data_IF_832815317605
#
_entry.id   IF_832815317605
#
_cell.length_a   1.000
_cell.length_b   1.000
_cell.length_c   1.000
_cell.angle_alpha   90.00
_cell.angle_beta   90.00
_cell.angle_gamma   90.00
#
_symmetry.space_group_name_H-M   'P 1'
#
loop_
_entity.id
_entity.type
_entity.pdbx_description
1 polymer ?
#
# COMPACT_ATOMS: atom_id res chain seq x y z
N UNK A 1 -6.89 20.52 51.40
CA UNK A 1 -7.21 21.00 50.67
C UNK A 1 -6.49 20.52 49.20
N UNK A 2 -4.97 20.35 49.03
CA UNK A 2 -4.32 20.14 47.96
C UNK A 2 -4.77 18.50 47.60
N UNK A 3 -4.57 17.67 48.98
CA UNK A 3 -4.66 16.45 48.58
C UNK A 3 -5.44 16.07 47.97
N UNK A 4 -7.05 16.64 48.18
CA UNK A 4 -8.08 16.44 47.59
C UNK A 4 -7.94 16.80 45.88
N UNK A 5 -7.47 17.92 45.44
CA UNK A 5 -7.25 18.01 44.12
C UNK A 5 -6.59 17.10 43.77
N UNK A 6 -5.44 17.12 43.62
CA UNK A 6 -4.56 16.02 43.80
C UNK A 6 -5.10 14.50 43.27
N UNK A 7 -5.92 14.11 44.57
CA UNK A 7 -6.69 12.73 44.37
C UNK A 7 -7.40 12.89 42.94
N UNK A 8 -8.16 13.95 43.27
CA UNK A 8 -9.10 14.51 42.08
C UNK A 8 -8.17 14.48 40.35
N UNK A 9 -7.35 14.68 40.30
CA UNK A 9 -6.89 15.21 38.94
C UNK A 9 -6.29 13.99 38.77
N UNK A 10 -5.82 12.31 40.00
CA UNK A 10 -5.15 11.37 39.95
C UNK A 10 -6.34 10.15 38.84
N UNK A 11 -7.47 10.48 39.43
CA UNK A 11 -8.74 9.93 39.53
C UNK A 11 -9.25 10.22 37.55
N UNK A 12 -9.25 11.75 36.89
CA UNK A 12 -9.21 12.37 35.96
C UNK A 12 -8.62 11.52 34.97
N UNK A 13 -7.37 11.77 35.39
CA UNK A 13 -5.75 10.85 34.45
C UNK A 13 -6.37 9.85 34.29
N UNK A 14 -6.55 8.76 35.28
CA UNK A 14 -6.93 7.46 35.32
C UNK A 14 -8.09 6.92 34.55
N UNK A 15 -9.27 8.24 34.75
CA UNK A 15 -10.34 7.59 33.32
C UNK A 15 -10.41 7.73 31.93
N UNK A 16 -9.28 8.68 31.73
CA UNK A 16 -8.58 9.67 30.72
C UNK A 16 -7.48 8.46 29.98
N UNK A 17 -6.54 7.86 30.69
CA UNK A 17 -5.99 6.78 30.16
C UNK A 17 -6.69 5.30 30.26
N UNK A 18 -7.60 4.97 30.68
CA UNK A 18 -8.35 3.63 30.62
C UNK A 18 -9.30 4.18 29.12
N UNK A 19 -9.56 5.23 29.25
CA UNK A 19 -10.73 5.55 28.00
C UNK A 19 -9.79 5.45 26.44
N UNK A 20 -8.45 5.73 26.57
CA UNK A 20 -7.26 5.73 25.46
C UNK A 20 -6.94 4.09 25.24
N UNK A 21 -7.09 3.63 26.34
CA UNK A 21 -6.37 2.49 26.33
C UNK A 21 -7.97 1.38 25.80
N UNK A 22 -8.87 1.70 26.07
CA UNK A 22 -10.64 1.20 25.20
C UNK A 22 -10.18 1.66 23.81
N UNK A 23 -10.00 2.75 23.41
CA UNK A 23 -9.63 3.04 22.49
C UNK A 23 -8.77 2.37 21.46
N UNK A 24 -7.44 2.32 21.64
CA UNK A 24 -6.81 1.68 21.25
C UNK A 24 -7.16 -0.07 20.79
N UNK A 25 -7.83 -0.51 22.25
CA UNK A 25 -8.13 -2.29 22.14
C UNK A 25 -9.37 -2.29 20.94
N UNK A 26 -10.17 -1.14 21.19
CA UNK A 26 -11.17 -1.20 19.91
C UNK A 26 -10.71 -0.80 18.56
N UNK A 27 -9.68 -0.35 18.43
CA UNK A 27 -9.00 0.25 16.67
C UNK A 27 -8.15 -1.40 16.41
N UNK A 28 -7.55 -2.32 17.27
CA UNK A 28 -6.56 -3.15 17.25
C UNK A 28 -7.30 -4.39 16.85
N UNK A 29 -8.62 -4.25 17.50
CA UNK A 29 -9.65 -5.90 16.93
C UNK A 29 -9.95 -5.39 15.53
N UNK A 30 -10.32 -4.27 15.33
CA UNK A 30 -11.20 -3.33 13.98
C UNK A 30 -9.66 -3.74 13.39
N UNK A 31 -8.19 -3.43 13.21
CA UNK A 31 -7.40 -4.08 11.78
C UNK A 31 -6.83 -5.28 12.18
N UNK A 32 -7.62 -6.08 13.54
CA UNK A 32 -7.51 -7.66 13.68
C UNK A 32 -8.21 -7.77 12.37
N UNK A 33 -9.87 -7.98 13.13
CA UNK A 33 -10.68 -8.45 11.81
C UNK A 33 -10.36 -7.99 10.61
N UNK A 34 -9.86 -7.07 9.86
CA UNK A 34 -9.58 -6.53 8.57
C UNK A 34 -8.58 -7.10 8.21
N UNK A 35 -7.33 -7.88 8.79
CA UNK A 35 -6.68 -8.69 8.42
C UNK A 35 -7.11 -9.87 8.57
N UNK A 36 -7.66 -10.34 8.78
CA UNK A 36 -8.66 -11.64 8.50
C UNK A 36 -9.05 -12.01 7.63
N UNK A 37 -9.94 -10.78 7.11
CA UNK A 37 -10.99 -10.13 6.55
C UNK A 37 -10.16 -10.49 4.74
N UNK A 38 -9.12 -9.95 4.94
CA UNK A 38 -8.48 -9.84 3.71
C UNK A 38 -7.91 -11.07 3.46
N UNK A 39 -7.51 -11.91 4.44
CA UNK A 39 -7.11 -13.30 3.83
C UNK A 39 -7.79 -14.24 3.01
N UNK A 40 -7.21 -14.76 2.10
CA UNK A 40 -8.13 -15.32 0.87
C UNK A 40 -7.56 -17.00 0.86
N UNK A 41 -8.34 -18.05 0.41
CA UNK A 41 -7.82 -19.24 0.61
C UNK A 41 -6.88 -19.55 -1.24
N UNK A 42 -5.73 -20.02 -1.24
CA UNK A 42 -5.07 -20.81 -2.23
C UNK A 42 -6.08 -21.28 -3.20
N UNK A 43 -5.30 -20.83 -4.78
CA UNK A 43 -6.45 -21.52 -6.07
C UNK A 43 -5.18 -22.63 -6.12
N UNK A 44 -6.48 -23.40 -6.39
CA UNK A 44 -5.54 -24.70 -7.75
C UNK A 44 -5.33 -24.31 -9.41
N UNK A 45 -5.57 -23.35 -9.52
CA UNK A 45 -5.09 -22.63 -10.93
C UNK A 45 -3.72 -21.95 -10.80
N UNK A 46 -3.02 -22.53 -11.78
CA UNK A 46 -1.91 -22.19 -12.24
C UNK A 46 -1.51 -21.29 -12.82
N UNK A 47 -0.52 -20.20 -12.65
CA UNK A 47 -0.25 -19.28 -13.93
C UNK A 47 0.52 -20.19 -15.38
N UNK A 48 -0.14 -20.04 -16.64
CA UNK A 48 0.49 -20.79 -17.64
C UNK A 48 0.83 -19.56 -18.52
N UNK A 49 1.92 -19.88 -19.85
CA UNK A 49 1.79 -18.80 -20.63
C UNK A 49 0.74 -18.26 -22.11
N UNK A 50 -0.33 -19.20 -21.95
CA UNK A 50 -1.07 -19.19 -23.08
C UNK A 50 -2.03 -18.18 -22.29
N UNK A 51 -2.11 -18.16 -20.56
CA UNK A 51 -2.67 -16.62 -20.05
C UNK A 51 -2.32 -15.18 -20.72
N UNK A 52 -1.04 -15.72 -20.92
CA UNK A 52 -0.76 -14.07 -21.29
C UNK A 52 -0.90 -13.82 -23.14
N UNK A 53 -0.47 -15.37 -23.76
CA UNK A 53 -0.14 -15.24 -24.95
C UNK A 53 -1.04 -14.38 -26.16
N UNK A 54 -2.29 -13.78 -25.54
CA UNK A 54 -2.82 -12.82 -26.56
C UNK A 54 -2.10 -11.82 -26.53
N UNK A 55 -1.20 -10.97 -25.23
CA UNK A 55 -0.93 -9.67 -25.05
C UNK A 55 -0.24 -9.26 -25.74
N UNK A 56 0.20 -7.98 -26.03
CA UNK A 56 1.23 -7.35 -26.55
C UNK A 56 2.94 -7.78 -25.78
N UNK A 57 3.96 -8.29 -26.89
CA UNK A 57 4.98 -8.56 -26.19
C UNK A 57 5.52 -8.05 -25.06
N UNK A 58 5.59 -6.88 -24.43
CA UNK A 58 6.39 -5.99 -23.56
C UNK A 58 5.57 -6.26 -22.25
N UNK A 59 4.31 -6.83 -22.70
CA UNK A 59 3.28 -7.36 -21.35
C UNK A 59 3.51 -8.80 -21.06
N UNK A 60 3.60 -9.48 -21.99
CA UNK A 60 3.71 -10.58 -22.12
C UNK A 60 4.75 -11.42 -21.11
N UNK A 61 6.01 -10.36 -22.02
CA UNK A 61 7.49 -10.58 -20.44
C UNK A 61 7.20 -9.86 -19.72
N UNK A 62 6.39 -8.98 -19.07
CA UNK A 62 6.22 -8.50 -17.52
C UNK A 62 5.84 -9.52 -16.73
N UNK A 63 4.58 -10.51 -17.56
CA UNK A 63 4.22 -11.57 -16.77
C UNK A 63 5.33 -12.76 -16.37
N UNK A 64 5.63 -13.41 -17.47
CA UNK A 64 7.10 -14.61 -17.43
C UNK A 64 7.38 -14.18 -16.81
N UNK A 65 8.31 -12.63 -16.43
CA UNK A 65 8.84 -12.18 -15.40
C UNK A 65 8.86 -12.34 -14.02
N UNK A 66 7.36 -11.81 -14.19
CA UNK A 66 6.91 -11.77 -12.59
C UNK A 66 6.11 -13.26 -11.79
N UNK A 67 5.70 -13.76 -12.57
CA UNK A 67 5.32 -15.35 -12.28
C UNK A 67 5.97 -16.32 -13.10
N UNK A 68 6.88 -17.11 -12.26
CA UNK A 68 7.21 -18.07 -12.81
C UNK A 68 5.99 -19.18 -13.67
N UNK A 69 6.07 -19.84 -14.40
CA UNK A 69 5.03 -20.86 -15.40
C UNK A 69 4.47 -21.94 -13.86
N UNK A 70 3.59 -22.23 -13.98
CA UNK A 70 3.08 -23.27 -13.04
C UNK A 70 3.00 -22.84 -11.60
N UNK A 71 3.48 -21.44 -11.36
CA UNK A 71 2.94 -21.08 -9.40
C UNK A 71 1.34 -21.13 -9.80
N UNK A 72 1.46 -21.58 -8.22
CA UNK A 72 -0.16 -21.43 -8.01
C UNK A 72 -0.90 -20.25 -7.92
N UNK A 73 -1.43 -19.39 -8.62
CA UNK A 73 -2.11 -17.71 -8.54
C UNK A 73 -2.54 -17.59 -7.26
N UNK A 74 -1.51 -16.40 -7.23
CA UNK A 74 -1.89 -15.68 -5.33
C UNK A 74 -3.34 -15.08 -5.40
N UNK A 75 -4.16 -14.50 -4.49
CA UNK A 75 -5.60 -14.09 -4.49
C UNK A 75 -5.09 -12.92 -3.51
N UNK A 76 -3.90 -13.34 -2.92
CA UNK A 76 -3.46 -11.76 -1.79
C UNK A 76 -1.95 -12.31 -1.23
N UNK A 77 -1.68 -11.74 -0.67
CA UNK A 77 -0.08 -11.36 -0.51
C UNK A 77 0.24 -10.95 0.91
N UNK A 78 0.64 -11.82 2.16
CA UNK A 78 1.57 -10.90 2.80
C UNK A 78 2.89 -10.65 3.14
N UNK A 79 3.23 -9.37 3.36
CA UNK A 79 4.36 -8.85 2.93
C UNK A 79 4.85 -8.12 4.55
N UNK A 80 6.44 -8.31 5.01
CA UNK A 80 7.33 -7.71 5.70
C UNK A 80 8.00 -6.98 5.39
N UNK A 81 8.16 -5.32 5.77
CA UNK A 81 9.28 -4.75 5.00
C UNK A 81 9.50 -3.55 6.09
N UNK A 82 10.87 -2.90 5.99
CA UNK A 82 11.55 -2.06 6.79
C UNK A 82 12.09 -0.59 5.91
N UNK A 83 11.99 0.45 6.23
CA UNK A 83 12.28 1.73 5.48
C UNK A 83 11.90 2.69 6.21
N UNK A 84 11.31 3.63 5.42
CA UNK A 84 11.42 5.49 5.92
C UNK A 84 10.84 6.10 5.57
N UNK A 85 9.96 7.03 6.26
CA UNK A 85 8.96 8.32 5.91
C UNK A 85 9.62 9.28 6.14
N UNK A 86 9.55 10.32 5.37
CA UNK A 86 9.44 12.14 5.55
C UNK A 86 8.16 12.90 5.30
N UNK A 87 7.91 13.40 6.02
CA UNK A 87 6.66 14.31 5.94
C UNK A 87 6.81 16.14 5.12
N UNK A 88 8.02 15.89 4.31
CA UNK A 88 7.88 17.27 3.78
C UNK A 88 9.48 17.32 3.63
N UNK A 89 9.85 17.88 2.60
CA UNK A 89 11.47 18.20 2.11
C UNK A 89 12.36 18.35 2.86
N UNK A 90 12.23 19.26 3.63
CA UNK A 90 13.52 19.89 4.76
C UNK A 90 13.44 18.85 5.87
N UNK A 91 12.14 18.24 5.73
CA UNK A 91 11.94 16.76 7.26
C UNK A 91 13.08 15.97 7.46
N UNK A 92 13.52 15.43 8.51
CA UNK A 92 14.14 14.56 9.04
C UNK A 92 13.52 12.92 8.29
N UNK A 93 14.33 12.25 7.45
CA UNK A 93 13.76 10.49 7.74
C UNK A 93 13.42 9.81 8.83
N UNK A 94 12.53 9.77 9.29
CA UNK A 94 11.65 8.73 10.43
C UNK A 94 11.79 7.11 9.98
N UNK A 95 12.51 6.05 10.58
CA UNK A 95 12.51 4.82 10.28
C UNK A 95 11.01 4.33 10.38
N UNK A 96 10.57 3.25 9.72
CA UNK A 96 9.26 2.55 9.84
C UNK A 96 9.83 0.88 9.70
N UNK A 97 8.88 -0.16 10.48
CA UNK A 97 8.79 -1.23 10.05
C UNK A 97 7.01 -1.51 9.60
N UNK A 98 6.97 -2.28 8.26
CA UNK A 98 5.37 -2.42 8.40
C UNK A 98 5.06 -3.72 8.31
N UNK A 99 4.04 -3.56 8.19
CA UNK A 99 3.69 -5.53 7.61
C UNK A 99 2.46 -5.44 7.13
N UNK A 100 1.99 -5.97 5.65
CA UNK A 100 0.75 -5.17 4.74
C UNK A 100 0.46 -6.38 4.19
N UNK A 101 -1.12 -6.74 4.26
CA UNK A 101 -1.75 -7.42 3.63
C UNK A 101 -2.63 -7.43 2.30
N UNK A 102 -2.63 -7.45 1.02
CA UNK A 102 -3.30 -6.75 -0.48
C UNK A 102 -4.13 -8.17 -0.32
N UNK A 103 -5.11 -8.11 -0.95
CA UNK A 103 -6.04 -8.71 -1.55
C UNK A 103 -6.71 -8.40 -2.92
N UNK A 104 -6.52 -9.22 -3.86
CA UNK A 104 -7.36 -9.05 -4.82
C UNK A 104 -8.68 -8.93 -4.92
N UNK A 105 -9.81 -8.93 -4.18
CA UNK A 105 -10.96 -8.45 -4.72
C UNK A 105 -11.41 -7.61 -3.21
N UNK A 106 -10.91 -7.80 -1.71
CA UNK A 106 -10.84 -6.58 -0.72
C UNK A 106 -10.39 -5.95 -0.60
N UNK A 107 -9.06 -5.62 -1.28
CA UNK A 107 -8.25 -4.81 -0.74
C UNK A 107 -7.10 -4.73 0.15
N UNK A 108 -6.86 -3.92 1.45
CA UNK A 108 -5.09 -3.72 1.51
C UNK A 108 -5.59 -3.52 3.10
N UNK A 109 -4.28 -4.13 3.48
CA UNK A 109 -4.22 -3.62 5.01
C UNK A 109 -2.97 -3.27 5.54
N UNK A 110 -2.51 -1.97 5.79
CA UNK A 110 -1.16 -2.18 6.01
C UNK A 110 -0.88 -1.55 7.81
N UNK A 111 -0.20 -2.37 8.29
CA UNK A 111 0.30 -1.59 9.63
C UNK A 111 1.54 -1.34 10.01
N UNK A 112 2.21 -0.32 10.75
CA UNK A 112 3.25 0.26 10.31
C UNK A 112 3.28 0.94 11.99
N UNK A 113 4.63 1.24 12.84
CA UNK A 113 5.44 1.40 13.49
C UNK A 113 6.52 2.37 12.53
N UNK A 114 6.37 3.65 13.40
CA UNK A 114 7.21 4.58 13.16
C UNK A 114 7.80 5.55 13.44
N UNK A 115 9.33 5.87 13.75
CA UNK A 115 10.21 6.58 14.64
C UNK A 115 10.59 5.41 15.65
N UNK A 116 11.34 6.47 16.57
CA UNK A 116 11.66 5.32 17.77
C UNK A 116 11.64 6.65 19.20
N UNK A 117 11.38 5.67 20.37
CA UNK A 117 10.88 6.08 21.78
C UNK A 117 10.42 6.51 21.63
N UNK A 118 10.10 8.55 22.43
CA UNK A 118 9.04 9.73 22.65
C UNK A 118 8.69 9.61 21.25
N UNK A 119 8.95 9.44 20.21
CA UNK A 119 8.14 9.85 18.77
C UNK A 119 7.74 9.02 17.66
N UNK A 120 7.43 7.57 18.37
CA UNK A 120 7.30 6.35 18.06
C UNK A 120 5.55 6.60 17.66
N UNK A 121 5.04 6.34 16.56
CA UNK A 121 3.84 6.30 16.11
C UNK A 121 3.67 5.26 15.54
N UNK A 122 2.28 4.83 16.12
CA UNK A 122 1.91 2.93 15.56
C UNK A 122 0.26 2.72 15.02
N UNK A 123 0.33 2.90 13.83
CA UNK A 123 -0.89 2.76 13.00
C UNK A 123 -1.31 2.07 11.90
N UNK A 124 -2.59 1.92 11.55
CA UNK A 124 -2.79 0.91 10.26
C UNK A 124 -3.59 2.27 9.07
N UNK A 125 -3.16 2.04 7.64
CA UNK A 125 -3.60 2.24 7.01
C UNK A 125 -4.75 1.02 6.06
N UNK A 126 -5.46 1.63 5.89
CA UNK A 126 -6.23 0.08 4.86
C UNK A 126 -7.10 1.11 3.74
N UNK A 127 -7.48 -0.31 3.08
CA UNK A 127 -9.16 0.17 1.74
C UNK A 127 -10.04 -1.32 2.30
N UNK A 128 -10.60 -1.26 2.37
CA UNK A 128 -12.17 -2.41 2.55
C UNK A 128 -13.05 -1.96 2.15
N UNK A 129 -13.57 -2.57 0.91
CA UNK A 129 -15.51 -2.50 0.64
C UNK A 129 -15.45 -1.55 0.66
N UNK A 130 -15.11 -0.69 -0.75
CA UNK A 130 -15.29 1.11 -1.05
C UNK A 130 -14.74 1.51 0.52
N UNK A 131 -14.48 1.76 1.23
CA UNK A 131 -13.80 2.28 2.40
C UNK A 131 -12.60 2.61 2.94
N UNK A 132 -11.83 3.62 2.87
CA UNK A 132 -10.36 3.90 3.47
C UNK A 132 -10.11 4.51 4.43
N UNK A 133 -9.51 4.40 5.19
CA UNK A 133 -9.04 4.71 6.76
C UNK A 133 -7.75 4.84 7.38
N UNK A 134 -7.06 5.94 7.47
CA UNK A 134 -6.03 5.82 8.41
C UNK A 134 -5.79 6.22 9.73
N UNK A 135 -5.07 5.40 11.04
CA UNK A 135 -5.09 5.78 11.99
C UNK A 135 -3.39 5.47 12.40
N UNK A 136 -3.09 6.42 13.27
CA UNK A 136 -1.47 6.61 13.60
C UNK A 136 -2.10 7.06 15.17
N UNK A 137 -1.45 6.62 16.10
CA UNK A 137 -0.85 7.19 17.51
C UNK A 137 -0.12 6.89 17.85
N UNK A 138 0.36 8.31 18.75
CA UNK A 138 1.72 8.66 19.80
C UNK A 138 1.65 7.71 20.54
N UNK A 139 3.08 6.82 20.48
CA UNK A 139 3.48 6.38 21.24
C UNK A 139 2.29 4.51 21.59
N UNK A 140 1.49 4.40 20.15
CA UNK A 140 0.23 3.54 20.57
C UNK A 140 -0.34 3.58 21.23
N UNK A 141 -0.88 5.07 21.92
CA UNK A 141 -2.09 5.61 23.02
C UNK A 141 -2.96 6.76 22.82
N UNK A 142 -1.97 7.65 22.30
CA UNK A 142 -2.81 9.03 21.66
C UNK A 142 -2.87 9.40 20.37
N UNK A 143 -4.27 9.20 19.92
CA UNK A 143 -5.06 9.74 18.57
C UNK A 143 -3.75 10.28 18.16
N UNK A 144 -2.92 10.52 16.70
CA UNK A 144 -2.29 11.63 15.95
C UNK A 144 -3.64 12.06 14.84
N UNK A 145 -3.54 10.45 14.08
CA UNK A 145 -4.58 10.58 12.65
C UNK A 145 -5.38 9.77 12.91
N UNK A 146 -6.86 10.33 12.45
CA UNK A 146 -7.80 9.38 12.22
C UNK A 146 -8.59 9.95 11.18
N UNK A 147 -7.98 9.60 9.68
CA UNK A 147 -9.00 10.54 8.17
C UNK A 147 -9.38 9.09 7.92
N UNK A 148 -11.09 9.23 7.92
CA UNK A 148 -11.95 8.51 7.63
C UNK A 148 -13.06 9.64 6.53
N UNK A 149 -12.93 9.93 4.77
CA UNK A 149 -13.76 10.59 4.57
C UNK A 149 -13.63 9.52 2.92
N UNK A 150 -14.56 10.26 1.98
CA UNK A 150 -14.76 9.68 0.67
C UNK A 150 -13.05 10.26 -0.09
N UNK A 151 -12.73 11.18 0.15
CA UNK A 151 -11.45 11.46 -0.03
C UNK A 151 -10.20 10.31 -0.29
N UNK A 152 -10.59 10.15 1.14
CA UNK A 152 -9.72 9.07 1.61
C UNK A 152 -9.46 7.72 1.06
N UNK A 153 -11.11 7.22 0.95
CA UNK A 153 -11.02 6.41 0.26
C UNK A 153 -10.68 6.14 -1.12
N UNK A 154 -10.95 7.45 -1.95
CA UNK A 154 -10.44 7.56 -3.20
C UNK A 154 -9.26 7.50 -3.41
N UNK A 155 -8.37 8.41 -2.34
CA UNK A 155 -6.93 7.88 -2.37
C UNK A 155 -6.28 6.72 -2.18
N UNK A 156 -7.03 6.08 -0.74
CA UNK A 156 -6.46 4.25 -0.87
C UNK A 156 -6.73 3.72 -1.89
N UNK A 157 -7.97 3.99 -2.63
CA UNK A 157 -7.99 3.16 -3.72
C UNK A 157 -7.18 3.18 -4.65
N UNK A 158 -6.86 4.66 -5.30
CA UNK A 158 -5.25 4.47 -6.48
C UNK A 158 -4.10 4.28 -5.51
N UNK A 159 -4.01 3.82 -3.98
CA UNK A 159 -2.78 3.43 -3.73
C UNK A 159 -2.65 1.57 -3.83
N UNK A 160 -4.34 0.50 -3.38
CA UNK A 160 -4.60 -0.40 -3.47
C UNK A 160 -4.45 -0.82 -5.50
N UNK A 161 -4.30 -0.16 -6.41
CA UNK A 161 -3.84 -0.22 -7.71
C UNK A 161 -2.21 -0.67 -7.87
N UNK A 162 -2.27 0.82 -7.12
CA UNK A 162 -0.34 0.70 -7.32
C UNK A 162 0.21 -0.41 -6.64
N UNK A 163 -0.33 -0.87 -5.56
CA UNK A 163 0.23 -2.35 -4.51
C UNK A 163 -0.07 -3.80 -5.38
N UNK A 164 -0.60 -3.76 -6.11
CA UNK A 164 -0.87 -4.74 -7.06
C UNK A 164 0.17 -5.52 -7.77
N UNK A 165 1.42 -4.59 -7.77
CA UNK A 165 2.83 -4.57 -8.42
C UNK A 165 3.26 -5.60 -7.20
N UNK A 166 3.08 -5.61 -6.26
CA UNK A 166 3.66 -6.80 -5.48
C UNK A 166 2.58 -7.89 -5.64
N UNK A 167 1.32 -8.41 -6.24
CA UNK A 167 0.68 -9.06 -6.29
C UNK A 167 0.29 -9.08 -7.71
N UNK A 168 1.77 -9.70 -8.74
CA UNK A 168 0.74 -9.64 -9.96
C UNK A 168 -0.26 -10.65 -10.60
N UNK A 169 -0.10 -11.51 -9.82
CA UNK A 169 -1.71 -11.86 -10.44
C UNK A 169 -3.40 -11.44 -10.48
N UNK A 170 -2.87 -10.13 -9.89
CA UNK A 170 -3.89 -9.31 -9.40
C UNK A 170 -4.14 -8.30 -11.08
N UNK A 171 -3.40 -8.40 -11.55
CA UNK A 171 -3.42 -7.41 -13.18
C UNK A 171 -2.96 -8.51 -14.12
N UNK A 172 -3.55 -9.99 -14.40
CA UNK A 172 -3.63 -10.50 -15.30
C UNK A 172 -4.80 -10.64 -16.30
N UNK A 173 -5.49 -10.67 -17.95
CA UNK A 173 -6.41 -10.14 -18.27
C UNK A 173 -7.22 -11.06 -17.84
N UNK A 174 -7.36 -12.22 -17.03
CA UNK A 174 -8.60 -13.19 -16.67
C UNK A 174 -9.27 -12.16 -15.47
N UNK A 175 -8.44 -10.85 -14.62
CA UNK A 175 -9.14 -10.02 -13.68
C UNK A 175 -9.96 -9.12 -14.48
N UNK A 176 -10.22 -9.02 -15.82
CA UNK A 176 -10.81 -7.82 -16.30
C UNK A 176 -9.89 -6.46 -16.62
N UNK A 177 -8.21 -6.79 -16.84
CA UNK A 177 -7.40 -5.61 -16.76
C UNK A 177 -7.32 -5.33 -18.23
N UNK A 178 -7.30 -4.35 -18.76
CA UNK A 178 -7.15 -4.43 -20.09
C UNK A 178 -5.66 -4.03 -20.31
N UNK A 179 -4.96 -4.20 -21.43
CA UNK A 179 -2.98 -4.24 -21.51
C UNK A 179 -3.10 -3.31 -22.99
N UNK A 180 -2.48 -2.55 -22.63
CA UNK A 180 -1.57 -1.55 -24.00
C UNK A 180 -0.48 -1.38 -23.46
N UNK A 181 0.22 -1.64 -24.60
CA UNK A 181 1.83 -1.65 -24.89
C UNK A 181 2.09 -0.40 -25.64
N UNK A 182 2.69 0.96 -24.90
CA UNK A 182 2.95 2.37 -25.54
C UNK A 182 3.84 2.12 -26.74
N UNK A 183 5.34 1.54 -25.66
CA UNK A 183 6.23 0.96 -26.30
C UNK A 183 6.91 -0.19 -25.98
N UNK A 184 8.01 -0.55 -26.53
CA UNK A 184 8.66 -2.00 -25.21
C UNK A 184 8.67 -2.01 -24.79
N UNK A 185 9.11 -0.59 -23.94
CA UNK A 185 9.22 -0.37 -21.96
C UNK A 185 8.40 0.29 -21.26
N UNK A 186 7.24 0.93 -22.47
CA UNK A 186 6.11 1.60 -21.33
C UNK A 186 4.78 0.40 -21.61
N UNK A 187 4.18 -0.13 -20.25
CA UNK A 187 2.64 -0.62 -20.51
C UNK A 187 1.71 0.02 -19.30
N UNK A 188 0.85 0.12 -19.99
CA UNK A 188 -0.38 0.64 -19.19
C UNK A 188 -1.49 -0.67 -18.83
N UNK A 189 -2.02 -0.70 -17.81
CA UNK A 189 -2.81 -1.65 -17.22
C UNK A 189 -4.29 -0.73 -16.88
N UNK A 190 -5.37 -0.77 -17.68
CA UNK A 190 -6.42 0.00 -17.32
C UNK A 190 -7.57 -1.11 -16.44
N UNK A 191 -8.22 -0.79 -15.62
CA UNK A 191 -9.22 -1.54 -14.84
C UNK A 191 -9.54 -0.60 -13.96
N UNK A 192 -11.13 -1.19 -13.08
CA UNK A 192 -12.23 -0.56 -12.01
C UNK A 192 -11.73 -1.03 -10.70
N UNK A 193 -11.71 -0.64 -9.64
CA UNK A 193 -12.27 -0.96 -8.67
C UNK A 193 -13.48 -0.15 -7.89
N UNK A 194 -14.31 -1.03 -7.32
CA UNK A 194 -15.47 -0.37 -6.94
C UNK A 194 -15.68 1.12 -7.44
N UNK A 195 -15.88 0.81 -8.76
CA UNK A 195 -16.46 1.54 -9.70
C UNK A 195 -15.29 3.13 -10.08
N UNK A 196 -14.54 2.83 -9.43
CA UNK A 196 -13.19 3.94 -9.99
C UNK A 196 -12.36 3.74 -11.02
N UNK A 197 -12.29 3.97 -12.23
CA UNK A 197 -11.29 3.53 -13.52
C UNK A 197 -10.37 3.81 -13.11
N UNK A 198 -9.20 3.23 -13.08
CA UNK A 198 -7.35 3.96 -12.57
C UNK A 198 -6.86 2.89 -14.13
N UNK A 199 -6.07 3.64 -14.16
CA UNK A 199 -4.52 3.30 -15.03
C UNK A 199 -3.75 3.55 -14.25
N UNK A 200 -3.03 2.60 -14.54
CA UNK A 200 -1.14 2.28 -13.73
C UNK A 200 -0.47 2.42 -15.44
N UNK A 201 0.46 2.99 -15.45
CA UNK A 201 1.89 2.45 -16.72
C UNK A 201 2.91 2.42 -15.72
N UNK A 202 3.48 1.01 -15.86
CA UNK A 202 5.09 0.37 -15.71
C UNK A 202 5.83 0.61 -16.61
N UNK A 203 6.67 1.02 -16.25
CA UNK A 203 7.87 1.13 -17.07
C UNK A 203 8.90 -0.67 -16.73
N UNK A 204 9.17 -1.35 -17.90
CA UNK A 204 10.26 -2.34 -17.96
C UNK A 204 11.29 -2.48 -18.55
N UNK A 205 12.26 -3.31 -18.56
CA UNK A 205 13.73 -3.23 -18.92
C UNK A 205 13.20 -4.66 -19.94
N UNK A 206 14.45 -4.94 -20.58
CA UNK A 206 14.07 -5.71 -21.48
C UNK A 206 14.06 -7.18 -20.82
N UNK A 207 14.00 -7.55 -19.80
CA UNK A 207 13.85 -8.70 -19.47
C UNK A 207 12.58 -9.04 -18.77
N UNK A 208 12.18 -7.92 -18.75
CA UNK A 208 10.72 -7.82 -17.78
C UNK A 208 9.94 -6.92 -16.60
N UNK A 209 11.57 -7.07 -15.73
CA UNK A 209 11.58 -6.35 -14.72
C UNK A 209 10.80 -4.75 -14.51
N UNK A 210 9.64 -4.86 -13.49
CA UNK A 210 9.38 -3.29 -13.38
C UNK A 210 10.65 -2.45 -12.48
N UNK A 211 11.18 -1.23 -13.30
CA UNK A 211 11.99 -0.45 -12.79
C UNK A 211 10.83 1.09 -12.33
N UNK A 212 9.53 1.31 -12.77
CA UNK A 212 9.14 2.20 -12.90
C UNK A 212 7.43 2.07 -12.69
N UNK A 213 6.35 2.52 -11.59
CA UNK A 213 5.28 2.41 -11.46
C UNK A 213 4.76 3.93 -11.49
N UNK A 214 3.82 4.53 -12.40
CA UNK A 214 2.86 5.62 -11.68
C UNK A 214 1.80 5.38 -12.26
N UNK A 215 0.73 6.77 -11.48
CA UNK A 215 -0.49 6.73 -11.90
C UNK A 215 -0.56 8.26 -11.46
N UNK A 216 -2.24 8.42 -12.12
CA UNK A 216 -2.30 9.50 -11.43
C UNK A 216 -3.34 9.12 -10.02
N UNK A 217 -3.06 9.65 -8.85
CA UNK A 217 -3.99 9.54 -7.86
C UNK A 217 -4.38 10.64 -7.01
N UNK A 218 -5.33 10.13 -6.30
CA UNK A 218 -6.42 11.42 -5.85
C UNK A 218 -5.45 11.30 -4.41
N UNK A 219 -5.31 12.85 -4.12
CA UNK A 219 -4.44 13.66 -3.23
C UNK A 219 -5.24 15.23 -2.90
N UNK A 220 -4.43 15.09 -1.53
CA UNK A 220 -4.54 16.54 -1.73
C UNK A 220 -3.17 17.76 -1.55
N UNK A 221 -1.85 17.06 -2.33
CA UNK A 221 -0.86 17.85 -2.46
C UNK A 221 -0.87 19.13 -3.67
N UNK A 222 -2.11 19.39 -4.11
CA UNK A 222 -1.79 20.23 -4.90
C UNK A 222 -1.45 22.08 -4.28
N UNK A 223 -1.35 22.86 -5.45
CA UNK A 223 -1.02 24.11 -4.34
C UNK A 223 -2.08 24.69 -3.58
N UNK A 224 -3.16 24.55 -3.94
CA UNK A 224 -4.21 25.25 -3.09
C UNK A 224 -4.97 24.02 -1.95
N UNK A 225 -4.21 23.35 -1.73
CA UNK A 225 -5.39 22.28 -0.44
C UNK A 225 -6.29 21.50 -1.05
N UNK A 226 -6.66 22.18 -2.59
CA UNK A 226 -7.82 20.85 -3.11
C UNK A 226 -7.53 19.23 -3.35
N UNK A 227 -8.41 18.97 -3.59
CA UNK A 227 -8.10 17.08 -3.88
C UNK A 227 -8.57 16.86 -5.43
N UNK A 228 -7.01 16.90 -6.06
CA UNK A 228 -7.12 16.58 -7.08
C UNK A 228 -6.41 15.15 -7.90
N UNK A 229 -6.40 14.78 -8.95
CA UNK A 229 -5.81 13.24 -9.63
C UNK A 229 -4.46 14.06 -9.81
N UNK A 230 -3.39 14.13 -9.10
CA UNK A 230 -2.26 14.67 -9.14
C UNK A 230 -1.22 13.66 -9.34
N UNK A 231 -0.29 13.48 -10.25
CA UNK A 231 0.90 11.97 -10.66
C UNK A 231 1.65 11.89 -9.20
N UNK A 232 1.71 10.22 -9.06
CA UNK A 232 1.88 9.77 -8.29
C UNK A 232 3.02 8.54 -9.11
N UNK A 233 3.87 8.55 -8.16
CA UNK A 233 5.07 7.25 -8.65
C UNK A 233 6.28 6.82 -7.70
N UNK A 234 6.34 5.58 -8.08
CA UNK A 234 7.22 4.77 -7.46
C UNK A 234 8.31 4.20 -8.62
N UNK A 235 9.73 3.91 -8.11
CA UNK A 235 10.64 3.64 -8.22
C UNK A 235 11.11 2.67 -7.88
N UNK A 236 11.78 1.58 -8.32
CA UNK A 236 12.27 0.35 -8.41
C UNK A 236 13.60 0.10 -7.95
N UNK A 237 14.87 0.10 -7.29
CA UNK A 237 16.03 -0.59 -7.59
C UNK A 237 16.42 -1.83 -7.48
N UNK A 238 15.93 -2.61 -7.34
CA UNK A 238 15.65 -4.30 -6.72
C UNK A 238 14.51 -5.12 -6.82
N UNK A 239 14.68 -6.23 -7.01
CA UNK A 239 13.66 -7.05 -7.25
C UNK A 239 13.77 -8.46 -6.35
N UNK A 240 13.20 -9.39 -6.00
CA UNK A 240 13.33 -10.57 -4.94
C UNK A 240 12.16 -11.71 -5.23
N UNK A 241 12.35 -13.13 -5.88
CA UNK A 241 11.75 -13.66 -5.68
C UNK A 241 11.07 -14.54 -4.53
N UNK A 242 10.16 -15.29 -4.14
CA UNK A 242 8.86 -15.46 -3.35
C UNK A 242 8.29 -16.30 -3.98
N UNK A 243 7.91 -17.71 -3.30
CA UNK A 243 7.02 -18.35 -3.89
C UNK A 243 6.47 -18.75 -5.20
N UNK A 244 7.69 -18.88 -6.28
CA UNK A 244 7.11 -18.80 -7.87
C UNK A 244 6.91 -17.11 -8.26
N UNK A 245 6.95 -15.91 -7.21
CA UNK A 245 6.64 -14.31 -8.28
C UNK A 245 8.18 -13.73 -7.85
N UNK A 246 8.31 -13.09 -8.97
CA UNK A 246 9.49 -11.88 -8.68
C UNK A 246 8.71 -10.60 -8.67
N UNK A 247 9.11 -10.12 -7.65
CA UNK A 247 8.60 -8.83 -7.07
C UNK A 247 9.33 -7.60 -6.61
N UNK A 248 9.23 -6.34 -6.97
CA UNK A 248 9.88 -5.22 -6.46
C UNK A 248 10.17 -5.44 -5.14
N UNK A 249 11.35 -5.17 -4.99
CA UNK A 249 11.88 -5.55 -3.40
C UNK A 249 12.66 -4.00 -2.91
N UNK A 250 13.01 -3.19 -3.52
CA UNK A 250 13.23 -1.94 -3.02
C UNK A 250 12.97 -0.74 -3.57
N UNK A 251 12.60 -0.05 -2.88
CA UNK A 251 11.54 1.13 -3.62
C UNK A 251 11.78 2.31 -3.10
N UNK A 252 11.56 3.76 -3.83
CA UNK A 252 11.16 5.11 -3.32
C UNK A 252 9.89 5.26 -4.29
N UNK A 253 8.82 6.42 -3.32
CA UNK A 253 7.71 6.77 -3.65
C UNK A 253 7.84 8.07 -3.27
N UNK A 254 6.88 8.91 -4.60
CA UNK A 254 6.16 10.54 -4.09
C UNK A 254 5.19 10.48 -5.01
N UNK A 255 4.57 12.10 -4.40
CA UNK A 255 3.96 12.87 -5.03
C UNK A 255 4.62 13.91 -6.14
N UNK A 256 3.47 14.32 -7.63
CA UNK A 256 3.96 15.14 -8.53
C UNK A 256 5.24 14.31 -9.03
N UNK A 257 5.00 12.76 -9.07
CA UNK A 257 6.43 12.03 -9.95
C UNK A 257 6.79 12.44 -11.77
N UNK A 258 7.73 12.88 -11.79
CA UNK A 258 8.08 13.16 -12.94
C UNK A 258 8.49 14.44 -13.68
N UNK A 259 7.76 15.67 -12.41
CA UNK A 259 8.11 16.85 -12.80
C UNK A 259 8.67 17.91 -11.65
N UNK A 260 8.79 18.85 -11.72
CA UNK A 260 9.98 20.19 -10.72
C UNK A 260 9.33 19.98 -9.54
N UNK A 261 8.28 19.45 -9.27
CA UNK A 261 7.39 19.39 -8.14
C UNK A 261 7.51 18.21 -7.24
N UNK A 262 8.48 17.25 -7.84
CA UNK A 262 8.61 15.73 -7.26
C UNK A 262 8.79 15.95 -5.59
N UNK A 263 8.20 15.01 -5.20
CA UNK A 263 8.74 15.09 -3.55
C UNK A 263 8.56 13.65 -3.22
N UNK A 264 9.72 13.16 -3.18
CA UNK A 264 9.77 11.37 -2.66
C UNK A 264 9.57 11.75 -0.87
N UNK A 265 8.50 11.02 -0.31
CA UNK A 265 8.44 10.56 0.50
C UNK A 265 8.18 9.35 1.84
N UNK A 266 8.87 8.29 0.90
CA UNK A 266 8.68 6.88 0.97
C UNK A 266 9.78 6.23 0.88
N UNK A 267 10.16 5.56 1.35
CA UNK A 267 10.77 4.06 0.90
C UNK A 267 10.92 3.36 1.44
N UNK A 268 11.33 1.78 0.98
CA UNK A 268 10.87 0.48 1.72
C UNK A 268 11.83 -0.11 1.21
N UNK A 269 11.97 -1.69 1.79
CA UNK A 269 12.69 -2.50 1.24
C UNK A 269 11.76 -3.71 1.84
N UNK A 270 11.40 -4.92 1.51
CA UNK A 270 10.94 -6.33 1.22
C UNK A 270 11.40 -6.85 1.65
N UNK A 271 10.96 -7.29 2.70
CA UNK A 271 12.18 -8.52 3.43
C UNK A 271 11.90 -9.90 3.58
N UNK A 272 10.10 -9.96 3.36
CA UNK A 272 9.37 -11.20 2.93
C UNK A 272 8.34 -11.15 2.11
N UNK A 273 7.99 -12.02 1.49
CA UNK A 273 6.04 -11.91 0.86
C UNK A 273 5.78 -13.27 0.56
N UNK A 274 4.54 -13.42 1.44
CA UNK A 274 3.81 -14.87 1.73
C UNK A 274 2.81 -14.96 0.57
N UNK A 275 2.72 -15.62 -0.30
CA UNK A 275 1.08 -15.63 -0.90
C UNK A 275 0.59 -16.45 -1.24
N UNK A 276 -1.03 -16.14 -0.67
CA UNK A 276 -1.86 -17.41 -1.01
C UNK A 276 -2.66 -16.78 -1.66
#
# INVERSE_FOLDING_TARGET
MLTKILLSIAVLLAIAFLILVVIRIKNDSEVSKIWQELADLSTEYVFTEDMVAGLPNPVQRYFLHAIAPGTPLASSVTLEMSGSFRLGEDKPWVPMQAKQRISLLKGFVWQATVGRGLSQFVGADYYIKGTGRMRFFLWGLVPLVNAHTHDIARSSLGRLAGEFVWLPSALLPQQGVIWQAIDERTLQASFVIDDEPVTLTLIVDNDGKVLKLFLLRWGDSTEDGSWDYIPFGVEFQAEQQFGGFTIPSQMNAGWWFGTERYLEFFRATIAKAEFE
#
